data_IF_877732176027
#
_entry.id   IF_877732176027
#
_cell.length_a   1.000
_cell.length_b   1.000
_cell.length_c   1.000
_cell.angle_alpha   90.00
_cell.angle_beta   90.00
_cell.angle_gamma   90.00
#
_symmetry.space_group_name_H-M   'P 1'
#
loop_
_entity.id
_entity.type
_entity.pdbx_description
1 polymer ?
#
# COMPACT_ATOMS: atom_id res chain seq x y z
N UNK A 1 30.48 54.50 51.67
CA UNK A 1 28.82 54.30 51.35
C UNK A 1 28.19 53.95 50.22
N UNK A 2 29.47 54.29 49.36
CA UNK A 2 29.11 54.34 48.11
C UNK A 2 29.54 53.26 47.02
N UNK A 3 29.59 52.19 47.56
CA UNK A 3 29.88 51.14 46.82
C UNK A 3 28.58 49.81 46.26
N UNK A 4 27.54 50.24 47.01
CA UNK A 4 26.51 49.56 46.83
C UNK A 4 25.37 49.78 45.60
N UNK A 5 25.27 50.38 45.74
CA UNK A 5 24.44 51.28 44.20
C UNK A 5 25.16 50.98 43.10
N UNK A 6 26.41 51.63 42.64
CA UNK A 6 26.77 50.89 41.46
C UNK A 6 26.49 49.69 40.72
N UNK A 7 26.82 48.24 41.76
CA UNK A 7 26.77 47.16 41.98
C UNK A 7 25.52 46.49 41.13
N UNK A 8 24.31 47.42 41.88
CA UNK A 8 23.04 47.14 41.69
C UNK A 8 22.62 47.15 40.18
N UNK A 9 23.07 48.46 39.55
CA UNK A 9 22.91 49.12 38.06
C UNK A 9 22.97 48.68 36.95
N UNK A 10 24.77 48.40 37.75
CA UNK A 10 25.41 47.04 36.46
C UNK A 10 24.71 45.59 36.17
N UNK A 11 23.99 45.04 37.44
CA UNK A 11 23.39 43.83 37.35
C UNK A 11 22.40 43.80 36.61
N UNK A 12 21.54 45.15 36.59
CA UNK A 12 20.14 45.37 36.22
C UNK A 12 20.61 45.51 34.42
N UNK A 13 21.37 46.30 34.40
CA UNK A 13 21.53 46.44 33.03
C UNK A 13 21.96 45.46 32.08
N UNK A 14 22.67 44.56 32.96
CA UNK A 14 23.43 43.19 32.44
C UNK A 14 21.75 41.91 32.08
N UNK A 15 21.07 42.44 32.91
CA UNK A 15 19.65 41.22 32.87
C UNK A 15 18.42 42.18 31.65
N UNK A 16 18.59 43.70 31.79
CA UNK A 16 17.91 44.06 31.15
C UNK A 16 18.62 43.39 29.25
N UNK A 17 19.62 43.79 29.00
CA UNK A 17 20.26 42.86 27.48
C UNK A 17 20.13 41.96 27.37
N UNK A 18 19.70 41.03 28.50
CA UNK A 18 19.67 39.53 28.56
C UNK A 18 18.13 39.11 27.66
N UNK A 19 17.30 40.38 27.92
CA UNK A 19 15.94 39.82 27.02
C UNK A 19 15.70 41.08 26.35
N UNK A 20 16.73 41.11 25.47
CA UNK A 20 16.23 42.03 23.79
C UNK A 20 16.90 41.82 22.65
N UNK A 21 17.87 40.17 23.51
CA UNK A 21 17.96 39.56 22.01
C UNK A 21 16.76 38.52 21.33
N UNK A 22 16.20 38.82 20.16
CA UNK A 22 15.47 38.44 20.21
C UNK A 22 15.87 36.95 19.44
N UNK A 23 15.14 36.00 20.20
CA UNK A 23 15.17 34.86 19.41
C UNK A 23 14.77 34.85 18.29
N UNK A 24 16.18 34.64 17.55
CA UNK A 24 16.40 34.43 16.04
C UNK A 24 15.89 32.88 16.03
N UNK A 25 14.74 32.80 15.65
CA UNK A 25 14.00 31.52 15.15
C UNK A 25 15.05 31.16 13.74
N UNK A 26 15.68 30.31 14.44
CA UNK A 26 16.31 29.74 13.00
C UNK A 26 14.77 28.69 11.95
N UNK A 27 14.92 29.57 11.06
CA UNK A 27 13.82 28.76 10.21
C UNK A 27 13.99 27.66 9.98
N UNK A 28 13.34 26.65 10.16
CA UNK A 28 13.39 25.23 10.03
C UNK A 28 13.09 24.89 9.09
N UNK A 29 14.00 24.25 8.10
CA UNK A 29 13.99 23.50 6.73
C UNK A 29 12.68 22.70 6.73
N UNK A 30 12.04 22.89 5.47
CA UNK A 30 10.67 22.15 5.86
C UNK A 30 11.01 20.92 5.17
N UNK A 31 10.49 19.67 6.58
CA UNK A 31 10.58 18.06 6.00
C UNK A 31 9.77 17.76 5.16
N UNK A 32 9.62 17.62 3.95
CA UNK A 32 9.06 16.81 2.46
C UNK A 32 9.00 15.63 3.31
N UNK A 33 7.39 14.80 3.01
CA UNK A 33 7.51 13.29 3.25
C UNK A 33 6.62 12.96 2.06
N UNK A 34 7.14 11.73 1.60
CA UNK A 34 6.49 11.23 0.67
C UNK A 34 5.47 9.96 0.37
N UNK A 35 4.32 9.26 0.59
CA UNK A 35 3.99 7.69 0.77
C UNK A 35 2.96 7.94 -0.45
N UNK A 36 2.34 6.26 -0.25
CA UNK A 36 0.96 6.30 -0.90
C UNK A 36 1.33 4.98 -1.14
N UNK A 37 0.49 4.45 -2.53
CA UNK A 37 0.59 3.41 -2.99
C UNK A 37 0.01 1.88 -1.72
N UNK A 38 -0.84 2.49 -1.02
CA UNK A 38 -1.67 1.43 -0.42
C UNK A 38 -2.35 0.32 -0.65
N UNK A 39 -3.06 0.43 -2.02
CA UNK A 39 -3.61 -0.75 -2.38
C UNK A 39 -4.60 -1.26 -1.99
N UNK A 40 -5.17 -0.48 -0.55
CA UNK A 40 -5.76 -1.29 0.06
C UNK A 40 -5.75 -2.01 1.72
N UNK A 41 -4.53 -2.30 1.66
CA UNK A 41 -3.30 -2.57 2.79
C UNK A 41 -3.54 -1.78 4.02
N UNK A 42 -4.78 -2.14 4.51
CA UNK A 42 -5.13 -1.44 6.01
C UNK A 42 -4.17 -2.03 7.46
N UNK A 43 -3.83 -3.04 7.15
CA UNK A 43 -3.11 -3.31 7.92
C UNK A 43 -2.32 -4.93 7.40
N UNK A 44 -1.12 -4.70 7.90
CA UNK A 44 -0.11 -5.94 7.49
C UNK A 44 -0.68 -7.12 7.77
N UNK A 45 -0.66 -8.27 6.92
CA UNK A 45 -1.50 -9.42 7.56
C UNK A 45 -0.51 -10.36 8.83
N UNK A 46 0.75 -9.75 8.94
CA UNK A 46 1.24 -10.06 9.86
C UNK A 46 1.87 -12.03 9.86
N UNK A 47 1.69 -12.43 9.01
CA UNK A 47 1.39 -13.99 8.75
C UNK A 47 3.35 -14.15 8.79
N UNK A 48 4.27 -13.07 8.24
CA UNK A 48 5.48 -13.27 8.85
C UNK A 48 5.96 -12.28 9.63
N UNK A 49 7.18 -12.47 10.16
CA UNK A 49 7.36 -11.16 10.97
C UNK A 49 8.34 -10.02 10.30
N UNK A 50 9.00 -10.42 9.07
CA UNK A 50 9.38 -9.98 8.16
C UNK A 50 8.68 -8.97 7.35
N UNK A 51 7.41 -9.89 6.70
CA UNK A 51 6.44 -9.41 5.85
C UNK A 51 5.32 -8.03 7.05
N UNK A 52 5.60 -7.73 8.09
CA UNK A 52 4.65 -7.16 9.08
C UNK A 52 5.49 -5.99 9.11
N UNK A 53 5.31 -5.18 7.53
CA UNK A 53 5.43 -4.13 7.44
C UNK A 53 4.26 -3.28 7.11
N UNK A 54 4.35 -1.79 6.84
CA UNK A 54 2.78 -1.03 5.86
C UNK A 54 2.36 -0.59 6.79
N UNK A 55 0.86 -0.85 6.10
CA UNK A 55 -0.32 -0.78 6.73
C UNK A 55 -0.22 1.19 7.35
N UNK A 56 -1.85 1.23 7.24
CA UNK A 56 -2.70 2.61 7.02
C UNK A 56 -2.36 3.17 8.63
N UNK A 57 -2.88 2.40 9.57
CA UNK A 57 -2.67 2.67 10.88
C UNK A 57 -0.92 3.39 11.56
N UNK A 58 -0.23 2.45 11.03
CA UNK A 58 1.45 2.73 11.28
C UNK A 58 1.72 4.27 10.68
N UNK A 59 1.06 4.31 9.50
CA UNK A 59 1.24 5.24 8.37
C UNK A 59 1.36 6.64 9.29
N UNK A 60 -0.40 6.23 10.04
CA UNK A 60 -0.09 7.50 10.67
C UNK A 60 -0.08 7.94 11.84
N UNK A 61 0.57 6.89 12.79
CA UNK A 61 1.33 6.69 13.90
C UNK A 61 2.56 7.85 13.35
N UNK A 62 3.20 7.14 12.58
CA UNK A 62 4.33 7.64 12.18
C UNK A 62 4.44 9.13 12.12
N UNK A 63 3.71 9.67 10.48
CA UNK A 63 3.18 10.62 10.06
C UNK A 63 3.33 11.91 11.34
N UNK A 64 2.38 11.80 12.21
CA UNK A 64 1.82 12.19 13.47
C UNK A 64 3.54 12.62 14.56
N UNK A 65 3.91 11.62 14.52
CA UNK A 65 5.00 11.15 14.94
C UNK A 65 5.84 12.44 14.91
N UNK A 66 5.97 12.68 13.22
CA UNK A 66 6.97 13.17 12.74
C UNK A 66 6.45 14.32 12.70
N UNK A 67 5.62 14.91 12.49
CA UNK A 67 4.72 16.17 12.45
C UNK A 67 4.86 16.79 14.05
N UNK A 68 4.64 16.32 15.20
CA UNK A 68 4.80 16.66 16.14
C UNK A 68 6.56 16.87 17.14
N UNK A 69 7.42 16.98 15.89
CA UNK A 69 9.08 16.68 15.84
C UNK A 69 9.53 18.16 14.64
N UNK A 70 8.72 17.94 13.99
CA UNK A 70 8.73 19.65 12.62
C UNK A 70 7.66 20.22 12.55
N UNK A 71 7.80 21.43 13.10
CA UNK A 71 6.30 22.12 12.63
C UNK A 71 6.23 22.65 11.26
N UNK A 72 7.16 22.10 10.39
CA UNK A 72 7.07 22.77 8.80
C UNK A 72 6.95 21.33 7.69
N UNK A 73 6.52 20.54 8.30
CA UNK A 73 6.13 19.25 7.89
C UNK A 73 4.93 19.44 6.28
N UNK A 74 5.59 18.98 5.49
CA UNK A 74 5.30 18.92 3.83
C UNK A 74 4.26 17.65 3.90
N UNK A 75 3.49 16.73 3.45
CA UNK A 75 3.16 15.69 3.55
C UNK A 75 2.51 15.23 2.08
N UNK A 76 2.90 14.95 1.17
CA UNK A 76 2.88 14.32 -0.33
C UNK A 76 2.23 12.99 -0.28
N UNK A 77 0.81 12.77 -1.07
CA UNK A 77 0.63 11.32 -1.31
C UNK A 77 0.48 10.90 -2.82
N UNK A 78 1.36 9.96 -3.04
CA UNK A 78 0.87 9.29 -4.27
C UNK A 78 0.00 8.48 -4.90
N UNK A 79 -1.33 8.96 -4.03
CA UNK A 79 -2.19 7.64 -4.55
C UNK A 79 -2.24 6.29 -4.71
N UNK A 80 -3.08 6.07 -5.41
CA UNK A 80 -3.30 4.35 -5.39
C UNK A 80 -3.73 3.68 -3.98
N UNK A 81 -4.11 4.22 -3.23
CA UNK A 81 -4.56 3.88 -1.73
C UNK A 81 -5.83 3.09 -1.68
N UNK A 82 -6.64 2.97 -2.83
CA UNK A 82 -8.38 2.42 -3.34
C UNK A 82 -6.83 1.04 -3.21
N UNK A 83 -8.09 -0.42 -2.61
CA UNK A 83 -8.10 -1.62 -3.20
C UNK A 83 -8.42 -1.33 -4.31
N UNK A 84 -8.29 -2.92 -5.32
CA UNK A 84 -8.73 -3.46 -6.26
C UNK A 84 -10.46 -3.63 -5.94
N UNK A 85 -10.63 -3.37 -7.27
CA UNK A 85 -12.59 -3.02 -7.15
C UNK A 85 -13.43 -4.26 -6.57
N UNK A 86 -14.02 -4.62 -5.44
CA UNK A 86 -14.59 -5.66 -5.02
C UNK A 86 -15.40 -5.25 -3.74
N UNK A 87 -16.42 -6.16 -3.32
CA UNK A 87 -17.71 -5.28 -1.84
C UNK A 87 -16.43 -5.64 -1.09
N UNK A 88 -15.55 -6.36 -0.85
CA UNK A 88 -14.67 -6.23 0.58
C UNK A 88 -13.97 -4.59 0.39
N UNK A 89 -13.74 -4.66 -0.95
CA UNK A 89 -12.78 -3.42 -1.31
C UNK A 89 -13.42 -2.17 -1.01
N UNK A 90 -14.78 -1.96 -1.35
CA UNK A 90 -15.62 -0.97 -1.24
C UNK A 90 -15.55 -0.24 0.59
N UNK A 91 -15.82 -1.38 1.56
CA UNK A 91 -15.47 -1.63 2.55
C UNK A 91 -14.31 -1.35 3.36
N UNK A 92 -12.98 -1.01 2.80
CA UNK A 92 -11.93 -0.14 2.77
C UNK A 92 -11.66 1.24 2.49
N UNK A 93 -12.68 2.20 1.55
CA UNK A 93 -12.51 2.57 0.57
C UNK A 93 -12.79 4.15 2.57
N UNK A 94 -13.98 4.00 2.99
CA UNK A 94 -14.43 5.00 4.12
C UNK A 94 -13.10 5.02 5.34
N UNK A 95 -12.60 3.86 5.51
CA UNK A 95 -11.33 3.82 6.31
C UNK A 95 -10.36 4.72 5.98
N UNK A 96 -9.80 4.34 4.79
CA UNK A 96 -9.05 5.12 4.08
C UNK A 96 -9.18 6.46 4.00
N UNK A 97 -10.08 7.28 3.37
CA UNK A 97 -10.78 8.39 3.78
C UNK A 97 -10.68 8.85 4.71
N UNK A 98 -11.00 8.22 5.92
CA UNK A 98 -10.90 8.97 7.26
C UNK A 98 -9.22 9.33 7.99
N UNK A 99 -8.24 8.16 7.30
CA UNK A 99 -6.99 8.20 7.50
C UNK A 99 -6.58 9.37 6.96
N UNK A 100 -6.78 9.75 5.44
CA UNK A 100 -5.94 10.35 4.86
C UNK A 100 -6.42 11.52 5.14
N UNK A 101 -7.71 12.16 5.46
CA UNK A 101 -8.05 13.53 6.20
C UNK A 101 -7.38 13.96 7.72
N UNK A 102 -6.92 12.69 8.31
CA UNK A 102 -6.53 12.76 9.55
C UNK A 102 -4.68 13.25 9.71
N UNK A 103 -4.49 12.29 8.28
CA UNK A 103 -3.12 12.97 8.01
C UNK A 103 -3.02 14.25 7.05
N UNK A 104 -3.85 15.06 6.41
CA UNK A 104 -3.68 16.40 6.34
C UNK A 104 -3.10 16.53 5.00
N UNK A 105 -2.72 15.76 3.95
CA UNK A 105 -1.67 15.81 2.94
C UNK A 105 -1.84 17.38 2.36
N UNK A 106 -0.81 17.78 1.64
CA UNK A 106 -1.06 19.17 1.10
C UNK A 106 -1.83 18.70 -0.13
N UNK A 107 -1.04 17.10 -0.95
CA UNK A 107 -2.06 16.53 -1.78
C UNK A 107 -2.23 15.16 -1.92
N UNK A 108 -2.78 15.03 -2.49
CA UNK A 108 -3.46 13.64 -3.22
C UNK A 108 -3.18 13.41 -4.72
N UNK A 109 -2.13 12.73 -4.98
CA UNK A 109 -2.50 12.08 -6.69
C UNK A 109 -3.31 11.56 -6.81
N UNK A 110 -4.00 11.85 -8.01
CA UNK A 110 -5.12 10.21 -8.36
C UNK A 110 -4.68 9.03 -8.78
N UNK A 111 -4.26 8.10 -8.15
CA UNK A 111 -3.91 6.68 -8.69
C UNK A 111 -4.77 5.92 -9.72
N UNK A 112 -4.31 5.04 -10.12
CA UNK A 112 -5.00 4.15 -11.18
C UNK A 112 -6.26 3.04 -10.48
N UNK A 113 -6.05 2.44 -8.97
CA UNK A 113 -7.20 1.81 -8.51
C UNK A 113 -8.00 3.04 -7.87
N UNK A 114 -7.62 3.99 -7.70
CA UNK A 114 -9.15 5.32 -7.39
C UNK A 114 -9.89 5.46 -8.82
N UNK A 115 -9.04 5.55 -9.78
CA UNK A 115 -9.35 5.49 -11.10
C UNK A 115 -10.62 4.22 -11.48
N UNK A 116 -10.37 3.17 -11.42
CA UNK A 116 -10.88 1.83 -11.45
C UNK A 116 -11.89 1.36 -10.54
N UNK A 117 -11.87 1.73 -9.14
CA UNK A 117 -13.01 1.94 -8.37
C UNK A 117 -14.41 3.08 -8.47
N UNK A 118 -13.83 3.99 -9.82
CA UNK A 118 -14.65 5.16 -9.91
C UNK A 118 -14.18 6.43 -9.36
N UNK A 119 -14.28 7.42 -9.72
CA UNK A 119 -14.11 8.74 -9.56
C UNK A 119 -15.28 9.28 -8.03
N UNK A 120 -16.44 8.74 -8.24
CA UNK A 120 -17.42 9.19 -7.40
C UNK A 120 -16.99 8.79 -5.81
N UNK A 121 -16.37 7.80 -5.82
CA UNK A 121 -15.73 7.33 -4.33
C UNK A 121 -14.69 8.36 -3.62
N UNK A 122 -14.34 9.67 -4.46
CA UNK A 122 -13.34 9.85 -3.94
C UNK A 122 -13.99 11.32 -2.91
N UNK A 123 -13.15 11.16 -2.21
CA UNK A 123 -13.80 12.38 -0.69
C UNK A 123 -13.19 13.82 -1.61
N UNK A 124 -14.21 14.74 -1.39
CA UNK A 124 -14.13 16.40 -2.49
C UNK A 124 -13.05 17.01 -0.87
N UNK A 125 -13.16 16.60 0.21
CA UNK A 125 -12.33 17.03 1.23
C UNK A 125 -11.02 16.98 1.14
N UNK A 126 -10.32 15.85 0.51
CA UNK A 126 -9.07 15.53 0.17
C UNK A 126 -8.63 16.60 -0.85
N UNK A 127 -7.82 16.75 -0.86
CA UNK A 127 -7.04 17.66 -1.88
C UNK A 127 -6.48 16.90 -2.96
N UNK A 128 -6.99 16.25 -4.15
CA UNK A 128 -7.32 15.85 -4.76
C UNK A 128 -5.77 16.01 -6.17
N UNK A 129 -5.01 15.83 -6.62
CA UNK A 129 -4.14 16.60 -7.72
C UNK A 129 -4.51 15.70 -8.86
N UNK A 130 -4.50 16.14 -10.30
CA UNK A 130 -4.31 15.65 -11.07
C UNK A 130 -3.81 16.33 -12.49
N UNK A 131 -2.79 16.63 -12.75
CA UNK A 131 -2.47 17.85 -13.43
C UNK A 131 -2.41 17.57 -15.42
N UNK A 132 -2.58 16.90 -15.33
CA UNK A 132 -2.78 16.22 -17.01
C UNK A 132 -4.08 15.66 -17.42
N UNK A 133 -4.77 16.35 -16.71
CA UNK A 133 -6.28 16.30 -16.56
C UNK A 133 -7.25 17.79 -17.59
N UNK A 134 -8.06 17.04 -18.22
CA UNK A 134 -8.77 18.07 -19.16
C UNK A 134 -9.61 18.80 -17.91
N UNK A 135 -10.46 20.20 -18.47
CA UNK A 135 -11.28 20.88 -17.43
C UNK A 135 -12.67 20.30 -16.99
N UNK A 136 -12.92 19.01 -17.41
CA UNK A 136 -14.09 18.23 -16.75
C UNK A 136 -13.72 17.82 -15.51
N UNK A 137 -12.87 16.98 -15.44
CA UNK A 137 -12.91 16.95 -13.81
C UNK A 137 -12.02 17.88 -12.74
N UNK A 138 -12.92 17.95 -11.61
CA UNK A 138 -12.62 18.97 -10.43
C UNK A 138 -11.63 18.32 -9.22
N UNK A 139 -10.53 18.46 -10.49
CA UNK A 139 -9.27 17.99 -9.44
C UNK A 139 -8.48 19.29 -9.20
N UNK A 140 -7.01 19.50 -8.53
CA UNK A 140 -5.96 20.16 -8.42
C UNK A 140 -5.32 20.39 -9.74
N UNK A 141 -5.10 21.33 -10.80
CA UNK A 141 -4.49 21.36 -11.97
C UNK A 141 -2.92 21.72 -10.94
N UNK A 142 -2.60 22.25 -9.89
CA UNK A 142 -1.67 22.86 -9.34
C UNK A 142 -1.83 22.83 -7.97
N UNK A 143 -0.74 22.61 -6.92
CA UNK A 143 -0.63 23.39 -6.23
C UNK A 143 0.39 24.12 -5.92
N UNK A 144 0.19 25.37 -5.56
CA UNK A 144 1.01 26.18 -4.59
C UNK A 144 1.13 25.97 -3.30
N UNK A 145 2.62 26.03 -2.70
CA UNK A 145 2.49 26.02 -0.69
C UNK A 145 3.49 27.27 -0.81
N UNK A 146 2.83 28.13 0.35
CA UNK A 146 3.83 29.20 0.58
C UNK A 146 4.82 28.77 2.25
N UNK A 147 6.00 28.46 2.38
CA UNK A 147 7.04 28.33 3.36
C UNK A 147 8.04 29.69 3.32
N UNK A 148 7.78 30.32 4.57
CA UNK A 148 8.59 31.60 4.61
C UNK A 148 8.55 32.26 3.33
N UNK A 149 9.87 33.07 2.54
CA UNK A 149 10.08 33.23 1.57
C UNK A 149 10.14 32.11 0.28
N UNK A 150 9.60 31.19 0.13
CA UNK A 150 9.57 29.79 -0.61
C UNK A 150 8.61 29.88 -1.03
N UNK A 151 8.30 29.79 -2.35
CA UNK A 151 7.07 28.81 -3.05
C UNK A 151 7.44 27.98 -3.58
N UNK A 152 6.61 26.61 -3.44
CA UNK A 152 6.78 25.40 -3.60
C UNK A 152 5.59 25.21 -4.76
N UNK A 153 5.88 25.07 -5.89
CA UNK A 153 4.72 23.98 -6.88
C UNK A 153 4.70 23.00 -6.59
N UNK A 154 3.80 22.14 -6.76
CA UNK A 154 3.75 20.41 -6.88
C UNK A 154 2.51 20.12 -8.03
N UNK A 155 2.99 19.34 -9.04
CA UNK A 155 2.23 19.18 -9.89
C UNK A 155 2.13 17.50 -9.83
N UNK A 156 1.10 16.86 -10.40
CA UNK A 156 0.75 15.47 -10.46
C UNK A 156 0.40 15.12 -11.86
N UNK A 157 0.75 13.87 -11.85
CA UNK A 157 0.92 12.83 -13.85
C UNK A 157 0.01 11.64 -13.56
N UNK A 158 -0.67 11.45 -14.27
CA UNK A 158 -0.55 10.36 -14.03
C UNK A 158 -0.93 9.52 -15.59
N UNK A 159 -0.04 8.61 -15.93
CA UNK A 159 -0.36 7.99 -17.01
C UNK A 159 -1.56 7.62 -17.82
N UNK A 160 -2.05 7.72 -19.03
CA UNK A 160 -3.12 7.34 -19.34
C UNK A 160 -3.50 5.94 -19.54
N UNK A 161 -2.24 5.00 -20.17
CA UNK A 161 -1.69 3.83 -20.29
C UNK A 161 -2.07 2.90 -18.83
N UNK A 162 -2.46 3.63 -17.70
CA UNK A 162 -2.41 3.11 -16.43
C UNK A 162 -4.16 2.92 -15.85
N UNK A 163 -4.46 3.56 -16.99
CA UNK A 163 -6.44 3.80 -16.52
C UNK A 163 -6.75 3.44 -17.65
N UNK A 164 -8.38 2.66 -17.55
CA UNK A 164 -9.43 3.01 -18.55
C UNK A 164 -10.02 3.83 -19.11
N UNK A 165 -10.01 4.46 -20.24
CA UNK A 165 -10.50 5.40 -20.82
C UNK A 165 -11.51 4.66 -22.15
N UNK A 166 -12.79 5.51 -21.89
CA UNK A 166 -13.65 4.59 -23.47
C UNK A 166 -13.07 5.63 -24.40
N UNK A 167 -13.05 4.31 -25.57
CA UNK A 167 -12.08 5.17 -26.65
C UNK A 167 -13.05 5.60 -27.85
N UNK A 168 -14.38 5.70 -27.27
CA UNK A 168 -15.38 6.19 -27.94
C UNK A 168 -15.87 7.92 -27.20
N UNK A 169 -14.94 8.38 -26.39
CA UNK A 169 -14.88 9.64 -25.85
C UNK A 169 -14.14 10.31 -25.90
N UNK A 170 -13.88 11.46 -25.84
CA UNK A 170 -12.26 12.64 -25.44
C UNK A 170 -11.65 12.03 -24.51
N UNK A 171 -10.36 11.50 -24.53
CA UNK A 171 -9.64 11.25 -23.41
C UNK A 171 -9.79 12.50 -22.47
N UNK A 172 -10.02 12.31 -21.05
CA UNK A 172 -10.00 13.36 -19.75
C UNK A 172 -8.29 13.00 -19.41
N UNK A 173 -7.63 12.48 -19.36
CA UNK A 173 -6.44 12.75 -19.43
C UNK A 173 -5.07 12.53 -20.78
N UNK A 174 -4.56 13.45 -19.85
CA UNK A 174 -4.02 13.20 -21.33
C UNK A 174 -2.05 12.94 -21.23
N UNK A 175 -1.23 12.22 -22.10
CA UNK A 175 -0.36 11.63 -22.27
C UNK A 175 0.70 12.75 -22.19
N UNK A 176 1.81 12.79 -21.53
CA UNK A 176 3.26 13.71 -22.13
C UNK A 176 3.05 14.02 -23.50
N UNK A 177 3.34 14.81 -23.75
CA UNK A 177 3.91 15.43 -24.96
C UNK A 177 4.52 17.26 -24.77
N UNK A 178 4.56 17.43 -25.95
CA UNK A 178 5.17 19.00 -26.09
C UNK A 178 4.16 19.96 -25.71
N UNK A 179 2.90 19.43 -25.97
CA UNK A 179 1.77 20.96 -25.57
C UNK A 179 1.88 20.47 -24.32
N UNK A 180 1.68 19.33 -23.40
CA UNK A 180 1.16 19.34 -22.15
C UNK A 180 2.49 20.12 -21.31
N UNK A 181 3.91 19.77 -21.79
CA UNK A 181 5.22 20.54 -21.59
C UNK A 181 4.98 21.59 -21.57
N UNK A 182 4.71 22.36 -22.80
CA UNK A 182 4.76 23.82 -22.91
C UNK A 182 3.88 24.28 -22.05
N UNK A 183 2.95 23.88 -22.00
CA UNK A 183 1.34 24.35 -20.93
C UNK A 183 1.97 24.57 -19.54
N UNK A 184 2.26 23.72 -18.80
CA UNK A 184 3.39 23.07 -17.62
C UNK A 184 4.25 24.24 -17.57
N UNK A 185 5.03 24.16 -18.25
CA UNK A 185 5.97 25.32 -18.35
C UNK A 185 5.73 27.12 -18.18
N UNK A 186 4.79 27.67 -19.06
CA UNK A 186 4.12 28.63 -18.52
C UNK A 186 3.16 28.71 -17.14
N UNK A 187 2.35 27.69 -16.65
CA UNK A 187 2.02 27.72 -15.31
C UNK A 187 3.03 27.44 -14.54
N UNK A 188 4.44 26.83 -13.98
CA UNK A 188 5.15 26.88 -13.40
C UNK A 188 5.82 28.45 -13.46
N UNK A 189 6.06 29.11 -14.81
CA UNK A 189 6.53 30.50 -14.74
C UNK A 189 5.70 31.64 -14.10
N UNK A 190 4.33 31.48 -14.32
CA UNK A 190 3.24 32.53 -13.99
C UNK A 190 3.65 32.49 -13.01
N UNK A 191 3.97 31.35 -11.87
CA UNK A 191 3.94 30.90 -10.10
C UNK A 191 5.27 31.77 -9.70
N UNK A 192 6.24 31.91 -9.90
CA UNK A 192 7.63 32.70 -9.72
C UNK A 192 8.05 31.48 -8.19
N UNK A 193 7.85 30.27 -9.07
CA UNK A 193 8.25 28.77 -7.87
C UNK A 193 9.66 28.44 -7.94
N UNK A 194 10.24 28.53 -6.31
CA UNK A 194 11.77 28.23 -5.95
C UNK A 194 12.07 27.31 -5.98
N UNK A 195 10.63 25.38 -5.68
CA UNK A 195 11.01 24.36 -5.84
C UNK A 195 9.72 24.15 -6.69
N UNK A 196 9.87 22.94 -6.98
CA UNK A 196 8.85 22.65 -8.42
C UNK A 196 9.31 20.80 -8.01
N UNK A 197 8.49 20.51 -7.58
CA UNK A 197 8.03 19.07 -7.20
C UNK A 197 7.11 17.93 -8.32
N UNK A 198 7.51 16.86 -8.76
CA UNK A 198 6.02 16.52 -9.85
C UNK A 198 5.93 15.23 -8.99
N UNK A 199 4.75 14.81 -8.84
CA UNK A 199 3.87 13.12 -8.37
C UNK A 199 4.04 12.66 -9.57
N UNK A 200 4.68 11.36 -9.71
CA UNK A 200 4.49 10.78 -10.86
C UNK A 200 4.10 9.18 -11.01
N UNK A 201 3.04 9.27 -11.57
CA UNK A 201 3.15 7.82 -11.89
C UNK A 201 2.74 7.27 -13.85
N UNK A 202 3.92 6.85 -13.98
CA UNK A 202 3.76 6.08 -15.36
C UNK A 202 4.97 5.40 -15.94
N UNK A 203 5.42 5.45 -16.69
CA UNK A 203 6.35 4.24 -17.38
C UNK A 203 7.60 5.42 -17.41
N UNK A 204 8.83 4.30 -17.92
CA UNK A 204 10.50 5.07 -17.75
C UNK A 204 10.27 6.08 -18.82
N UNK A 205 9.55 5.99 -19.95
CA UNK A 205 9.59 6.92 -21.34
C UNK A 205 9.12 8.13 -20.83
N UNK A 206 7.95 7.95 -20.46
CA UNK A 206 7.18 9.30 -19.94
C UNK A 206 7.95 10.03 -19.27
N UNK A 207 8.55 9.34 -18.11
CA UNK A 207 9.24 9.84 -17.76
C UNK A 207 10.78 10.79 -17.93
N UNK A 208 11.10 10.05 -18.77
CA UNK A 208 12.26 10.55 -19.38
C UNK A 208 11.86 11.59 -20.37
N UNK A 209 10.60 12.19 -20.79
CA UNK A 209 10.12 13.35 -21.32
C UNK A 209 10.25 14.49 -20.02
N UNK A 210 9.92 14.10 -19.16
CA UNK A 210 9.66 15.09 -17.70
C UNK A 210 11.02 15.53 -17.04
N UNK A 211 11.80 14.54 -17.31
CA UNK A 211 13.54 14.71 -16.99
C UNK A 211 14.14 15.33 -17.81
N UNK A 212 14.48 15.13 -18.87
CA UNK A 212 14.58 16.35 -20.51
C UNK A 212 14.22 17.01 -20.38
N UNK A 213 12.72 17.51 -19.99
CA UNK A 213 12.36 19.16 -19.69
C UNK A 213 12.90 20.26 -18.91
N UNK A 214 13.91 19.48 -17.72
CA UNK A 214 14.33 20.10 -16.45
C UNK A 214 13.28 20.64 -16.06
N UNK A 215 12.30 20.98 -15.65
CA UNK A 215 11.00 21.53 -15.17
C UNK A 215 10.90 21.50 -13.58
N UNK A 216 11.48 20.38 -13.49
CA UNK A 216 11.17 19.71 -11.95
C UNK A 216 12.83 20.12 -11.00
N UNK A 217 12.70 20.23 -10.26
CA UNK A 217 13.80 20.03 -9.53
C UNK A 217 13.66 18.52 -8.36
N UNK A 218 13.16 18.03 -8.05
CA UNK A 218 12.45 17.13 -8.14
C UNK A 218 10.92 15.78 -8.35
N UNK A 219 11.30 15.13 -8.69
CA UNK A 219 10.55 13.85 -9.62
C UNK A 219 10.50 12.96 -8.72
N UNK A 220 9.47 12.83 -7.61
CA UNK A 220 8.83 11.11 -6.71
C UNK A 220 7.89 10.48 -7.78
N UNK A 221 8.36 9.11 -7.87
CA UNK A 221 7.80 8.06 -8.69
C UNK A 221 6.33 7.10 -7.62
N UNK A 222 5.70 6.30 -8.22
CA UNK A 222 4.32 5.41 -7.45
C UNK A 222 4.88 4.13 -8.83
N UNK A 223 5.18 3.18 -7.54
CA UNK A 223 5.29 1.77 -8.46
C UNK A 223 3.90 1.57 -8.82
N UNK A 224 4.11 0.89 -10.60
CA UNK A 224 2.89 0.20 -11.15
C UNK A 224 3.55 -1.56 -11.36
N UNK A 225 4.53 -2.22 -10.76
CA UNK A 225 4.33 -3.46 -10.53
C UNK A 225 3.68 -3.71 -8.87
N UNK A 226 3.09 -4.45 -9.32
CA UNK A 226 2.49 -5.67 -8.09
C UNK A 226 3.43 -6.56 -7.39
N UNK A 227 4.55 -6.92 -7.97
CA UNK A 227 5.88 -7.95 -7.23
C UNK A 227 7.20 -7.28 -7.22
N UNK A 228 7.27 -5.94 -7.54
CA UNK A 228 8.37 -5.65 -6.67
C UNK A 228 8.15 -5.28 -5.28
N UNK A 229 8.32 -6.34 -4.47
CA UNK A 229 8.82 -5.88 -2.79
C UNK A 229 10.12 -5.24 -2.22
N UNK A 230 9.45 -4.25 -1.98
CA UNK A 230 10.54 -3.52 -1.14
C UNK A 230 12.50 -3.53 -1.26
N UNK A 231 12.71 -3.47 -2.89
CA UNK A 231 14.01 -3.59 -3.59
C UNK A 231 14.72 -2.52 -4.23
N UNK A 232 13.50 -2.06 -4.74
CA UNK A 232 13.81 -0.94 -6.39
C UNK A 232 12.45 0.26 -5.80
N UNK A 233 13.74 0.86 -4.62
CA UNK A 233 13.18 2.61 -4.48
C UNK A 233 13.09 3.35 -5.60
N UNK A 234 13.58 3.58 -6.59
CA UNK A 234 14.11 4.18 -8.10
C UNK A 234 13.91 3.64 -9.07
N UNK A 235 13.40 4.52 -10.37
CA UNK A 235 12.79 4.11 -11.14
C UNK A 235 14.11 5.28 -12.24
N UNK A 236 14.74 4.33 -13.02
CA UNK A 236 16.02 4.30 -13.74
C UNK A 236 15.72 5.18 -15.29
N UNK A 237 16.25 6.31 -15.64
CA UNK A 237 16.16 6.70 -16.70
C UNK A 237 17.31 7.40 -17.44
N UNK A 238 17.26 6.67 -18.63
CA UNK A 238 19.15 6.80 -19.05
C UNK A 238 19.82 6.66 -17.77
N UNK A 239 20.84 7.50 -17.43
CA UNK A 239 21.78 7.87 -16.23
C UNK A 239 21.20 8.39 -14.93
N UNK A 240 19.93 8.41 -14.58
CA UNK A 240 19.39 9.54 -13.59
C UNK A 240 18.89 8.09 -13.20
N UNK A 241 18.33 8.26 -11.42
CA UNK A 241 17.62 7.35 -11.01
C UNK A 241 16.81 8.75 -10.27
N UNK A 242 15.14 8.32 -10.32
CA UNK A 242 14.48 8.63 -9.50
C UNK A 242 13.88 8.67 -8.06
N UNK A 243 13.40 8.73 -7.22
CA UNK A 243 13.39 7.97 -6.29
C UNK A 243 12.02 7.71 -6.25
N UNK A 244 11.50 6.06 -5.61
CA UNK A 244 10.20 6.01 -5.58
C UNK A 244 9.69 5.31 -4.28
N UNK A 245 8.10 5.56 -4.28
CA UNK A 245 7.68 5.01 -2.82
C UNK A 245 7.43 3.67 -2.53
N UNK A 246 7.81 3.27 -1.61
CA UNK A 246 7.29 1.92 -0.91
C UNK A 246 5.76 1.22 -1.22
N UNK A 247 6.00 0.35 -2.40
CA UNK A 247 4.27 -0.38 -2.39
C UNK A 247 3.67 -1.11 -1.30
N UNK A 248 2.34 -0.64 -1.48
CA UNK A 248 1.39 -1.39 -0.50
C UNK A 248 1.61 -0.67 0.86
N UNK A 249 2.19 0.85 0.92
CA UNK A 249 2.19 1.59 2.41
C UNK A 249 3.38 1.03 3.55
N UNK A 250 4.63 -0.06 2.64
CA UNK A 250 5.30 -0.46 3.49
C UNK A 250 6.21 0.52 4.12
N UNK A 251 6.54 2.10 3.64
CA UNK A 251 7.27 2.85 4.08
C UNK A 251 6.85 3.73 3.22
N UNK A 252 7.93 5.27 4.11
CA UNK A 252 7.72 6.42 3.76
C UNK A 252 9.35 7.01 3.19
N UNK A 253 9.18 7.60 2.18
CA UNK A 253 10.34 8.86 2.21
C UNK A 253 10.01 9.72 2.40
N UNK A 254 11.47 10.55 2.70
CA UNK A 254 11.81 11.92 3.83
C UNK A 254 12.86 12.65 3.50
N UNK A 255 13.02 13.86 3.74
CA UNK A 255 14.24 14.54 3.24
C UNK A 255 13.87 16.34 4.02
N UNK A 256 15.10 16.83 3.98
CA UNK A 256 15.00 18.41 4.87
C UNK A 256 14.99 19.22 3.29
N UNK A 257 14.46 19.87 2.66
CA UNK A 257 14.58 21.07 1.75
C UNK A 257 15.27 22.24 2.50
N UNK A 258 16.49 22.27 2.23
CA UNK A 258 17.74 23.25 2.57
C UNK A 258 17.33 24.46 2.24
N UNK A 259 17.82 26.04 2.73
CA UNK A 259 17.61 26.78 1.57
C UNK A 259 18.11 26.99 0.32
N UNK A 260 19.29 26.39 -0.23
CA UNK A 260 19.65 26.35 -1.51
C UNK A 260 18.90 25.40 -2.39
N UNK A 261 17.99 24.64 -2.21
CA UNK A 261 17.13 23.84 -2.89
C UNK A 261 17.68 22.09 -2.80
N UNK A 262 18.39 22.01 -1.91
CA UNK A 262 19.01 20.70 -2.03
C UNK A 262 18.30 19.96 -0.86
N UNK A 263 17.78 18.62 -1.19
CA UNK A 263 17.26 17.67 -0.02
C UNK A 263 18.17 17.15 0.43
N UNK A 264 18.49 16.94 2.45
CA UNK A 264 18.83 16.86 3.27
C UNK A 264 18.14 15.24 3.77
N UNK A 265 18.79 14.11 3.64
CA UNK A 265 18.09 12.50 4.51
C UNK A 265 18.22 12.94 5.30
N UNK A 266 16.78 13.15 6.01
CA UNK A 266 16.57 13.01 7.73
C UNK A 266 17.36 11.29 8.05
N UNK A 267 17.57 10.35 7.50
CA UNK A 267 17.80 9.04 7.83
C UNK A 267 19.67 8.82 7.30
N UNK A 268 19.92 7.46 8.07
CA UNK A 268 21.31 6.77 6.97
C UNK A 268 20.46 5.84 5.71
N UNK A 269 19.24 5.28 5.79
CA UNK A 269 19.07 4.48 4.26
C UNK A 269 18.65 5.42 3.83
N UNK A 270 19.21 5.71 2.65
CA UNK A 270 19.16 7.16 1.46
C UNK A 270 18.72 6.45 0.47
N UNK A 271 18.04 6.96 -0.80
CA UNK A 271 17.50 6.73 -1.69
C UNK A 271 17.71 8.41 -3.08
N UNK A 272 17.48 8.00 -3.98
CA UNK A 272 18.24 8.86 -4.67
C UNK A 272 17.63 10.12 -4.56
N UNK A 273 18.02 11.48 -5.49
CA UNK A 273 17.79 12.90 -4.68
C UNK A 273 17.94 13.19 -3.77
N UNK A 274 18.48 12.52 -2.71
CA UNK A 274 18.41 13.50 -1.09
C UNK A 274 17.57 12.71 0.05
N UNK A 275 16.65 11.77 -0.71
CA UNK A 275 15.75 11.23 0.02
C UNK A 275 16.12 10.41 0.90
N UNK A 276 15.76 9.77 2.10
CA UNK A 276 15.86 8.46 2.93
C UNK A 276 14.21 7.83 3.15
N UNK A 277 14.64 6.47 2.99
CA UNK A 277 13.51 5.54 3.47
C UNK A 277 13.04 5.57 4.91
N UNK A 278 11.81 5.34 5.60
CA UNK A 278 11.69 4.69 6.89
C UNK A 278 10.56 3.90 6.65
N UNK A 279 10.92 2.68 6.80
CA UNK A 279 9.55 1.36 6.46
C UNK A 279 9.06 0.97 8.20
N UNK A 280 7.87 0.59 7.80
CA UNK A 280 6.74 0.88 8.92
C UNK A 280 6.61 -0.30 9.24
N UNK A 281 7.47 -0.80 10.47
CA UNK A 281 7.78 -1.73 11.11
C UNK A 281 6.55 -2.03 12.33
N UNK A 282 6.50 -3.05 12.75
CA UNK A 282 5.90 -3.53 13.70
C UNK A 282 6.31 -2.79 14.68
N UNK A 283 7.05 -2.30 15.09
CA UNK A 283 7.89 -1.75 16.58
C UNK A 283 7.25 -0.46 16.40
N UNK A 284 6.00 -0.24 15.47
CA UNK A 284 5.31 1.72 15.07
C UNK A 284 3.90 0.63 15.45
N UNK A 285 3.70 1.76 16.59
CA UNK A 285 2.17 1.06 17.02
C UNK A 285 1.05 1.26 16.26
N UNK A 286 -0.23 0.91 15.96
CA UNK A 286 -1.19 1.67 15.32
C UNK A 286 -2.22 3.04 15.45
N UNK A 287 -2.57 3.40 15.26
CA UNK A 287 -3.21 4.67 15.46
C UNK A 287 -4.09 4.42 16.49
N UNK A 288 -4.58 4.92 17.24
CA UNK A 288 -5.52 4.34 18.19
C UNK A 288 -6.54 5.11 17.68
N UNK A 289 -7.00 6.20 17.04
CA UNK A 289 -7.94 7.18 16.55
C UNK A 289 -8.53 6.18 15.49
N UNK A 290 -7.85 5.36 15.02
CA UNK A 290 -8.31 4.56 13.54
C UNK A 290 -8.88 3.49 13.74
N UNK A 291 -8.64 2.98 15.56
CA UNK A 291 -9.15 1.56 16.00
C UNK A 291 -10.41 0.94 16.08
N UNK A 292 -11.98 1.95 16.15
CA UNK A 292 -12.26 1.92 16.15
C UNK A 292 -13.65 1.78 15.00
N UNK A 293 -12.64 2.49 14.06
CA UNK A 293 -13.18 2.32 12.39
C UNK A 293 -12.55 0.73 12.17
N UNK A 294 -11.22 0.34 12.33
CA UNK A 294 -10.70 -0.59 11.89
C UNK A 294 -11.88 -2.26 12.44
N UNK A 295 -12.10 -1.92 13.47
CA UNK A 295 -13.28 -2.80 13.85
C UNK A 295 -14.43 -2.78 13.31
N UNK A 296 -14.72 -2.01 13.03
CA UNK A 296 -16.27 -1.69 12.43
C UNK A 296 -16.11 -2.22 10.72
N UNK A 297 -14.70 -1.95 10.18
CA UNK A 297 -14.72 -2.23 8.89
C UNK A 297 -14.86 -4.45 8.83
N UNK A 298 -13.69 -4.61 10.01
CA UNK A 298 -13.73 -6.00 10.33
C UNK A 298 -15.00 -6.47 10.37
N UNK A 299 -16.05 -6.25 11.29
CA UNK A 299 -17.73 -6.21 11.57
C UNK A 299 -18.46 -6.14 10.09
N UNK A 300 -18.01 -5.88 9.68
CA UNK A 300 -18.80 -5.66 7.98
C UNK A 300 -18.39 -6.62 6.90
N UNK A 301 -16.97 -7.32 7.19
CA UNK A 301 -16.19 -8.04 6.30
C UNK A 301 -16.90 -9.58 6.75
N UNK A 302 -17.26 -9.46 7.89
CA UNK A 302 -17.88 -10.79 8.90
C UNK A 302 -19.11 -11.11 8.31
N UNK A 303 -20.36 -9.92 8.06
CA UNK A 303 -21.59 -9.33 7.97
C UNK A 303 -21.50 -9.74 6.65
N UNK A 304 -20.57 -9.42 5.28
CA UNK A 304 -20.78 -9.76 4.14
C UNK A 304 -20.61 -11.00 3.76
N UNK A 305 -19.50 -11.92 4.43
CA UNK A 305 -19.11 -13.20 4.33
C UNK A 305 -20.12 -13.71 4.49
N UNK A 306 -20.99 -14.13 5.65
CA UNK A 306 -22.24 -14.80 6.15
C UNK A 306 -23.03 -14.21 5.17
N UNK A 307 -23.62 -13.28 4.65
CA UNK A 307 -24.21 -12.43 3.98
C UNK A 307 -24.27 -13.19 2.13
N UNK A 308 -23.34 -13.27 1.86
CA UNK A 308 -22.80 -13.91 0.83
C UNK A 308 -22.68 -15.47 0.80
N UNK A 309 -22.54 -15.95 1.96
CA UNK A 309 -22.49 -17.51 1.87
C UNK A 309 -24.18 -17.78 2.30
N UNK A 310 -25.15 -17.12 2.66
CA UNK A 310 -26.41 -17.28 2.55
C UNK A 310 -26.77 -17.21 1.31
N UNK A 311 -27.03 -16.22 0.42
CA UNK A 311 -27.07 -15.98 -0.80
C UNK A 311 -27.01 -17.00 -2.06
N UNK A 312 -25.76 -17.83 -1.58
CA UNK A 312 -25.53 -18.62 -2.63
C UNK A 312 -24.87 -19.87 -2.06
N UNK A 313 -25.99 -20.96 -1.55
CA UNK A 313 -26.13 -22.14 -0.65
C UNK A 313 -26.39 -23.14 -1.43
N UNK A 314 -27.04 -22.68 -2.73
CA UNK A 314 -27.25 -23.62 -3.63
C UNK A 314 -26.11 -23.82 -4.49
N UNK A 315 -25.26 -23.60 -4.55
CA UNK A 315 -23.85 -23.55 -5.22
C UNK A 315 -22.65 -24.62 -4.36
N UNK A 316 -23.28 -24.80 -3.46
CA UNK A 316 -22.62 -26.18 -2.22
C UNK A 316 -22.02 -27.35 -2.65
N UNK A 317 -23.39 -27.84 -3.28
CA UNK A 317 -23.22 -29.03 -4.08
C UNK A 317 -22.65 -29.49 -4.94
N UNK A 318 -21.67 -30.67 -4.88
CA UNK A 318 -20.67 -31.56 -5.20
C UNK A 318 -19.32 -30.43 -5.46
N UNK A 319 -18.59 -30.25 -3.96
CA UNK A 319 -16.80 -30.54 -3.78
C UNK A 319 -16.22 -31.49 -4.58
N UNK A 320 -15.36 -31.16 -5.42
CA UNK A 320 -14.20 -32.36 -5.73
C UNK A 320 -13.38 -32.60 -4.64
N UNK A 321 -13.30 -31.25 -3.64
CA UNK A 321 -12.27 -31.89 -2.46
C UNK A 321 -12.61 -32.69 -1.29
N UNK A 322 -11.88 -33.80 -0.58
CA UNK A 322 -12.46 -34.58 0.56
C UNK A 322 -11.82 -34.37 1.25
N UNK A 323 -10.63 -33.90 1.71
CA UNK A 323 -10.00 -33.55 2.94
C UNK A 323 -8.92 -34.54 3.10
N UNK A 324 -7.81 -34.39 4.15
CA UNK A 324 -6.46 -34.60 4.50
C UNK A 324 -6.92 -35.97 4.77
N UNK A 325 -7.68 -35.97 5.52
CA UNK A 325 -8.37 -37.36 6.67
C UNK A 325 -8.64 -38.25 5.76
N UNK A 326 -9.03 -38.15 4.89
CA UNK A 326 -9.32 -39.16 3.83
C UNK A 326 -7.73 -39.72 2.88
N UNK A 327 -7.00 -38.70 2.57
CA UNK A 327 -5.54 -39.09 2.24
C UNK A 327 -4.90 -39.80 3.00
N UNK A 328 -4.87 -39.71 4.68
CA UNK A 328 -4.50 -40.24 5.27
C UNK A 328 -4.31 -41.95 5.38
N UNK A 329 -5.56 -42.53 5.09
CA UNK A 329 -5.93 -43.79 5.18
C UNK A 329 -5.01 -44.80 4.45
N UNK A 330 -4.49 -43.85 3.06
CA UNK A 330 -3.60 -44.54 2.10
C UNK A 330 -1.93 -43.94 2.11
N UNK A 331 -1.60 -42.54 2.46
CA UNK A 331 -0.58 -42.25 2.15
C UNK A 331 -0.26 -41.59 3.86
N UNK A 332 0.07 -42.62 4.88
CA UNK A 332 0.22 -41.85 5.79
C UNK A 332 1.62 -41.45 6.31
N UNK A 333 2.49 -41.58 5.74
CA UNK A 333 4.30 -41.05 5.56
C UNK A 333 4.34 -39.57 5.22
N UNK A 334 3.46 -39.37 4.25
CA UNK A 334 3.07 -38.28 3.37
C UNK A 334 2.12 -36.83 4.57
N UNK A 335 1.32 -37.64 5.22
CA UNK A 335 0.52 -37.61 6.27
C UNK A 335 1.58 -36.89 7.23
N UNK A 336 2.33 -37.81 8.14
CA UNK A 336 3.19 -37.49 9.00
C UNK A 336 4.12 -36.36 8.51
N UNK A 337 4.62 -35.99 7.60
CA UNK A 337 5.29 -35.13 7.13
C UNK A 337 4.53 -33.48 7.30
N UNK A 338 3.34 -33.44 5.96
CA UNK A 338 2.42 -32.84 6.48
C UNK A 338 1.99 -32.15 8.18
N UNK A 339 1.45 -33.29 9.18
CA UNK A 339 1.68 -32.89 10.49
C UNK A 339 2.31 -31.98 11.15
N UNK A 340 3.42 -31.89 10.81
CA UNK A 340 4.67 -31.62 11.80
C UNK A 340 5.16 -30.29 10.86
N UNK A 341 4.12 -30.14 9.95
CA UNK A 341 4.18 -28.50 8.99
C UNK A 341 3.74 -27.47 9.71
N UNK A 342 3.87 -25.98 9.66
CA UNK A 342 2.79 -25.16 9.88
C UNK A 342 1.31 -25.18 8.68
N UNK A 343 1.67 -25.67 7.83
CA UNK A 343 0.19 -25.77 7.25
C UNK A 343 -0.64 -26.54 8.08
N UNK A 344 -0.50 -27.62 8.72
CA UNK A 344 -1.20 -28.23 9.44
C UNK A 344 -2.07 -27.20 10.24
N UNK A 345 -1.57 -26.32 10.52
CA UNK A 345 -1.92 -25.56 11.67
C UNK A 345 -2.51 -24.10 11.32
N UNK A 346 -2.22 -23.60 9.57
CA UNK A 346 -2.55 -22.40 8.96
C UNK A 346 -3.85 -21.90 9.79
N UNK A 347 -5.14 -22.76 9.59
CA UNK A 347 -6.38 -21.85 10.15
C UNK A 347 -6.46 -21.50 11.40
N UNK A 348 -5.50 -21.71 12.56
CA UNK A 348 -5.51 -21.92 13.93
C UNK A 348 -5.37 -20.50 13.96
N UNK A 349 -4.43 -20.03 13.19
CA UNK A 349 -3.68 -18.35 13.31
C UNK A 349 -4.82 -17.58 12.85
N UNK A 350 -5.66 -17.76 12.22
CA UNK A 350 -6.75 -16.65 11.67
C UNK A 350 -7.75 -16.94 13.10
N UNK A 351 -7.90 -18.03 13.60
CA UNK A 351 -8.76 -17.99 14.61
C UNK A 351 -8.14 -17.05 16.01
N UNK A 352 -7.05 -16.86 16.06
CA UNK A 352 -6.65 -16.64 16.96
C UNK A 352 -6.80 -14.75 16.70
N UNK A 353 -6.74 -14.27 15.65
CA UNK A 353 -6.74 -13.32 15.20
C UNK A 353 -8.37 -13.20 15.28
N UNK A 354 -8.86 -13.17 15.08
CA UNK A 354 -10.79 -13.52 14.68
C UNK A 354 -10.77 -13.23 13.25
N UNK A 355 -9.89 -13.78 12.42
CA UNK A 355 -9.99 -13.63 10.99
C UNK A 355 -10.32 -14.50 10.31
N UNK A 356 -10.75 -15.76 10.20
CA UNK A 356 -11.49 -17.18 10.20
C UNK A 356 -12.30 -16.79 8.91
N UNK A 357 -13.32 -15.66 9.18
CA UNK A 357 -14.32 -15.65 8.19
C UNK A 357 -13.48 -14.08 6.93
N UNK A 358 -12.55 -13.78 6.83
CA UNK A 358 -11.93 -12.73 6.25
C UNK A 358 -11.42 -13.53 4.60
N UNK A 359 -12.13 -13.32 3.96
CA UNK A 359 -11.66 -13.70 2.26
C UNK A 359 -10.33 -13.37 2.02
N UNK A 360 -9.42 -12.55 2.08
CA UNK A 360 -8.17 -12.26 1.89
C UNK A 360 -7.59 -13.00 2.80
N UNK A 361 -8.23 -13.74 4.16
CA UNK A 361 -6.84 -14.30 4.65
C UNK A 361 -7.24 -16.10 4.22
N UNK A 362 -8.72 -16.33 4.28
CA UNK A 362 -9.12 -17.17 3.83
C UNK A 362 -8.24 -18.52 2.47
N UNK A 363 -7.91 -17.44 1.40
CA UNK A 363 -7.70 -17.85 0.11
C UNK A 363 -6.51 -18.75 0.72
N UNK A 364 -5.36 -18.33 1.31
CA UNK A 364 -3.96 -18.76 1.89
C UNK A 364 -4.42 -19.81 2.78
N UNK A 365 -5.51 -20.01 3.67
CA UNK A 365 -5.33 -20.44 4.80
C UNK A 365 -6.57 -21.77 4.74
N UNK A 366 -7.17 -21.56 3.63
CA UNK A 366 -7.79 -23.14 3.39
C UNK A 366 -7.84 -24.15 1.94
N UNK A 367 -8.48 -24.97 2.02
CA UNK A 367 -8.83 -25.85 0.54
C UNK A 367 -9.51 -25.24 -0.33
N UNK A 368 -9.15 -24.67 -1.23
CA UNK A 368 -9.72 -24.08 -2.10
C UNK A 368 -10.58 -23.17 -1.53
N UNK A 369 -10.80 -22.10 -1.35
CA UNK A 369 -11.83 -21.02 -0.88
C UNK A 369 -12.71 -20.84 -2.08
N UNK A 370 -13.92 -20.96 -1.83
CA UNK A 370 -14.98 -20.75 -2.52
C UNK A 370 -15.53 -19.87 -3.24
N UNK A 371 -15.08 -19.36 -4.20
CA UNK A 371 -15.01 -17.95 -4.86
C UNK A 371 -16.45 -17.15 -4.53
N UNK A 372 -17.73 -18.30 -4.25
CA UNK A 372 -18.29 -17.00 -4.24
C UNK A 372 -18.83 -16.76 -2.80
N UNK A 373 -17.72 -17.09 -1.78
CA UNK A 373 -17.91 -16.52 -0.47
C UNK A 373 -16.37 -15.52 -0.35
N UNK A 374 -16.02 -15.53 -1.72
CA UNK A 374 -14.54 -14.80 -1.43
C UNK A 374 -14.77 -12.88 -1.74
N UNK A 375 -16.01 -12.94 -2.55
CA UNK A 375 -16.95 -11.56 -2.62
C UNK A 375 -15.97 -11.12 -3.64
N UNK A 376 -15.04 -12.08 -4.54
CA UNK A 376 -14.57 -11.01 -5.98
C UNK A 376 -15.31 -10.94 -7.07
N UNK A 377 -15.08 -9.60 -7.51
CA UNK A 377 -15.60 -9.63 -9.08
C UNK A 377 -16.41 -11.20 -10.16
N UNK A 378 -17.67 -11.38 -9.93
CA UNK A 378 -18.12 -12.70 -10.58
C UNK A 378 -17.45 -13.00 -12.06
N UNK A 379 -16.74 -12.19 -12.89
CA UNK A 379 -16.36 -12.56 -14.05
C UNK A 379 -14.91 -13.06 -14.07
N UNK A 380 -14.06 -12.55 -13.13
CA UNK A 380 -12.91 -12.93 -13.12
C UNK A 380 -12.72 -13.71 -12.10
N UNK A 381 -13.41 -14.21 -10.86
CA UNK A 381 -13.14 -14.91 -10.09
C UNK A 381 -13.52 -16.06 -10.12
N UNK A 382 -14.80 -15.88 -11.06
CA UNK A 382 -15.17 -17.24 -11.59
C UNK A 382 -14.50 -17.97 -12.69
N UNK A 383 -13.37 -17.21 -13.16
CA UNK A 383 -12.54 -18.23 -14.25
C UNK A 383 -11.33 -18.52 -13.59
N UNK A 384 -10.85 -17.70 -12.59
CA UNK A 384 -9.44 -18.40 -11.77
C UNK A 384 -9.73 -19.53 -11.04
N UNK A 385 -11.18 -19.41 -10.65
CA UNK A 385 -11.70 -20.47 -9.55
C UNK A 385 -12.56 -21.89 -10.30
N UNK A 386 -12.90 -21.77 -11.81
CA UNK A 386 -13.54 -22.30 -12.56
C UNK A 386 -13.63 -23.87 -11.82
N UNK A 387 -14.23 -24.57 -11.45
CA UNK A 387 -14.21 -25.75 -10.61
C UNK A 387 -13.36 -26.02 -9.62
N UNK A 388 -13.15 -25.25 -8.99
CA UNK A 388 -12.27 -25.03 -7.57
C UNK A 388 -13.74 -24.71 -6.66
N UNK A 389 -14.47 -25.89 -5.84
CA UNK A 389 -16.11 -25.86 -5.08
C UNK A 389 -14.82 -26.14 -3.58
N UNK A 390 -14.47 -25.76 -3.06
CA UNK A 390 -13.59 -25.94 -1.46
C UNK A 390 -14.04 -25.02 -0.57
N UNK A 391 -13.68 -24.91 0.40
CA UNK A 391 -13.72 -24.20 1.74
C UNK A 391 -15.18 -23.35 1.77
N UNK A 392 -16.24 -23.49 2.66
CA UNK A 392 -17.24 -22.22 2.74
C UNK A 392 -17.24 -21.42 4.00
N UNK A 393 -17.13 -22.30 4.91
CA UNK A 393 -17.24 -22.03 6.28
C UNK A 393 -16.53 -23.22 7.32
N UNK A 394 -16.22 -22.72 8.77
CA UNK A 394 -16.05 -24.00 9.33
C UNK A 394 -17.35 -24.81 9.78
N UNK A 395 -18.62 -24.10 9.83
CA UNK A 395 -19.62 -24.96 10.18
C UNK A 395 -19.94 -26.02 8.87
N UNK A 396 -20.00 -25.47 7.88
CA UNK A 396 -20.21 -26.26 5.93
C UNK A 396 -19.37 -26.94 5.88
N UNK A 397 -18.38 -26.81 6.09
CA UNK A 397 -16.83 -27.58 5.34
C UNK A 397 -15.64 -27.70 6.41
N UNK A 398 -15.97 -28.21 7.56
CA UNK A 398 -14.69 -27.87 8.81
C UNK A 398 -13.32 -29.15 8.28
N UNK A 399 -13.67 -29.35 7.41
CA UNK A 399 -12.84 -30.70 7.04
C UNK A 399 -11.73 -30.08 5.97
N UNK A 400 -12.43 -28.72 5.56
CA UNK A 400 -11.39 -27.78 4.41
C UNK A 400 -10.58 -26.73 4.90
N UNK A 401 -10.55 -27.27 5.93
CA UNK A 401 -9.67 -26.01 6.82
C UNK A 401 -7.98 -26.14 6.84
N UNK A 402 -7.01 -25.25 7.28
CA UNK A 402 -6.06 -25.45 7.04
C UNK A 402 -5.36 -25.59 5.13
N UNK A 403 -4.20 -25.68 5.48
CA UNK A 403 -3.59 -25.89 3.84
C UNK A 403 -3.22 -27.36 3.66
N UNK A 404 -3.80 -27.91 3.07
CA UNK A 404 -3.77 -29.39 3.02
C UNK A 404 -3.09 -29.62 1.85
N UNK A 405 -3.43 -31.57 1.18
CA UNK A 405 -2.82 -32.07 0.43
C UNK A 405 -2.83 -31.56 -1.13
N UNK A 406 -4.86 -31.09 -0.96
CA UNK A 406 -5.21 -30.81 -2.19
C UNK A 406 -4.81 -29.40 -2.61
N UNK A 407 -4.32 -28.70 -1.58
CA UNK A 407 -3.53 -27.27 -2.13
C UNK A 407 -2.52 -27.47 -2.99
N UNK A 408 -2.00 -28.75 -2.87
CA UNK A 408 -0.62 -28.66 -3.89
C UNK A 408 -0.90 -29.44 -4.80
N UNK A 409 -2.04 -30.60 -4.63
CA UNK A 409 -2.27 -31.88 -5.45
C UNK A 409 -3.64 -31.74 -6.29
N UNK A 410 -4.45 -30.31 -6.01
CA UNK A 410 -5.31 -30.63 -6.50
C UNK A 410 -6.59 -31.28 -5.94
N UNK A 411 -7.88 -31.07 -6.40
CA UNK A 411 -8.59 -32.08 -6.21
C UNK A 411 -8.79 -33.60 -6.09
N UNK A 412 -9.06 -34.57 -5.51
CA UNK A 412 -8.63 -35.91 -5.20
C UNK A 412 -10.29 -36.68 -4.57
N UNK A 413 -11.03 -36.06 -5.32
CA UNK A 413 -12.62 -36.80 -5.47
C UNK A 413 -12.22 -38.06 -6.25
N UNK A 414 -11.94 -37.66 -7.19
CA UNK A 414 -12.15 -38.99 -8.43
C UNK A 414 -10.72 -40.20 -8.09
N UNK A 415 -9.81 -39.35 -7.85
CA UNK A 415 -8.80 -40.32 -7.30
C UNK A 415 -8.85 -41.49 -6.35
N UNK A 416 -10.11 -40.89 -5.28
CA UNK A 416 -10.63 -41.73 -4.61
C UNK A 416 -11.78 -42.76 -5.03
N UNK A 417 -12.02 -42.61 -5.85
CA UNK A 417 -13.48 -43.22 -6.82
C UNK A 417 -12.52 -44.16 -7.60
N UNK A 418 -11.16 -44.00 -8.23
CA UNK A 418 -10.56 -44.30 -9.14
C UNK A 418 -9.32 -44.54 -9.15
N UNK A 419 -8.26 -45.09 -8.40
CA UNK A 419 -6.77 -44.96 -8.29
C UNK A 419 -5.86 -44.59 -9.39
N UNK A 420 -6.29 -45.29 -10.03
CA UNK A 420 -5.73 -44.77 -12.11
C UNK A 420 -5.44 -43.30 -11.98
N UNK A 421 -6.38 -42.93 -11.63
CA UNK A 421 -6.64 -41.53 -11.92
C UNK A 421 -5.79 -40.53 -10.66
N UNK A 422 -4.42 -39.82 -10.94
CA UNK A 422 -4.21 -39.38 -10.60
C UNK A 422 -4.44 -38.08 -10.46
N UNK A 423 -3.98 -37.23 -9.01
CA UNK A 423 -4.56 -35.89 -9.05
C UNK A 423 -3.69 -34.79 -9.95
N UNK A 424 -4.06 -33.98 -10.16
CA UNK A 424 -3.05 -32.73 -11.48
C UNK A 424 -1.55 -33.12 -10.33
N UNK A 425 -0.43 -33.27 -11.90
CA UNK A 425 0.87 -33.02 -11.47
C UNK A 425 0.87 -31.33 -11.61
N UNK A 426 1.23 -30.81 -10.09
CA UNK A 426 1.60 -29.34 -10.79
C UNK A 426 3.32 -29.32 -9.90
N UNK A 427 3.63 -28.23 -10.56
CA UNK A 427 4.95 -28.03 -10.41
C UNK A 427 4.74 -27.10 -8.78
N UNK A 428 5.83 -27.59 -8.27
CA UNK A 428 5.82 -27.23 -6.72
C UNK A 428 6.06 -26.07 -6.77
N UNK A 429 6.89 -25.40 -7.36
CA UNK A 429 7.74 -23.99 -7.03
C UNK A 429 6.66 -22.96 -7.97
N UNK A 430 5.85 -22.98 -8.50
CA UNK A 430 4.49 -22.17 -8.88
C UNK A 430 3.28 -22.41 -8.11
N UNK A 431 2.79 -23.72 -7.72
CA UNK A 431 2.09 -24.13 -6.36
C UNK A 431 2.49 -23.11 -4.94
N UNK A 432 3.45 -23.37 -4.93
CA UNK A 432 3.86 -22.19 -3.64
C UNK A 432 3.65 -21.05 -3.62
N UNK A 433 4.47 -20.01 -4.83
CA UNK A 433 4.04 -18.93 -5.10
C UNK A 433 2.83 -18.23 -4.42
N UNK A 434 1.41 -19.73 -5.08
CA UNK A 434 0.24 -18.86 -5.13
C UNK A 434 -0.41 -17.97 -3.43
N UNK A 435 0.78 -18.88 -2.88
CA UNK A 435 0.45 -17.79 -1.17
C UNK A 435 1.55 -16.95 -0.60
N UNK A 436 2.76 -17.90 -0.95
CA UNK A 436 4.22 -17.45 -0.28
C UNK A 436 4.71 -16.60 -1.49
N UNK A 437 3.93 -15.10 -1.41
CA UNK A 437 4.25 -14.37 -2.49
C UNK A 437 4.25 -12.79 -1.39
N UNK A 438 5.22 -11.92 -2.19
CA UNK A 438 4.63 -10.59 -1.09
C UNK A 438 5.37 -10.06 0.53
N UNK A 439 4.25 -9.16 0.14
CA UNK A 439 4.54 -9.20 2.03
C UNK A 439 3.83 -10.52 2.90
N UNK A 440 3.21 -11.17 2.52
CA UNK A 440 2.98 -12.29 2.97
C UNK A 440 3.84 -13.66 3.42
N UNK A 441 4.93 -13.36 2.20
CA UNK A 441 6.37 -14.62 2.89
C UNK A 441 7.57 -13.62 2.11
N UNK A 442 7.75 -12.85 2.48
CA UNK A 442 8.92 -11.91 2.28
C UNK A 442 10.64 -12.69 1.82
N UNK A 443 11.00 -13.59 2.63
CA UNK A 443 11.81 -14.38 2.76
C UNK A 443 12.04 -15.69 2.04
N UNK A 444 10.53 -15.88 1.16
CA UNK A 444 10.29 -17.30 0.50
C UNK A 444 11.68 -17.67 0.00
N UNK A 445 11.97 -18.59 0.00
CA UNK A 445 13.29 -19.23 -0.83
C UNK A 445 12.99 -20.65 -1.40
N UNK A 446 12.04 -20.76 -2.46
CA UNK A 446 11.21 -22.36 -2.67
C UNK A 446 12.43 -23.45 -2.34
N UNK A 447 13.85 -23.79 -2.28
CA UNK A 447 14.89 -24.76 -1.98
C UNK A 447 14.66 -24.76 -0.82
N UNK A 448 14.23 -23.68 0.14
CA UNK A 448 14.60 -24.22 1.64
C UNK A 448 13.25 -24.37 2.51
N UNK A 449 11.90 -23.85 1.75
CA UNK A 449 10.56 -24.57 2.54
C UNK A 449 10.42 -25.30 1.52
N UNK A 450 10.87 -25.83 0.47
CA UNK A 450 10.52 -27.43 -0.23
C UNK A 450 10.87 -28.20 1.21
N UNK A 451 12.23 -28.45 1.43
CA UNK A 451 12.99 -29.34 2.09
C UNK A 451 12.43 -29.27 3.55
N UNK A 452 11.33 -28.83 3.79
CA UNK A 452 10.66 -28.98 5.00
C UNK A 452 9.00 -29.77 4.89
N UNK A 453 8.66 -29.53 3.43
CA UNK A 453 6.98 -30.29 3.07
C UNK A 453 7.36 -30.99 2.22
N UNK A 454 8.59 -31.71 1.60
CA UNK A 454 8.58 -32.75 0.75
C UNK A 454 8.12 -33.98 1.11
N UNK A 455 7.77 -34.68 0.24
CA UNK A 455 7.60 -36.45 0.72
C UNK A 455 7.59 -37.08 -0.70
N UNK A 456 7.64 -38.44 -0.05
CA UNK A 456 7.24 -39.45 -1.67
C UNK A 456 6.42 -39.64 -1.86
#
# INVERSE_FOLDING_TARGET
>A
MLQKTDMQLIVAYTFLCFLLFPAVAFAQNPLLIFSGDLRGEIKPCGCAEEGDMGGLLRRLTYIKQKHSLHENLLYFDLGNNFPEPSEQGDLKIPLIHSALAKLSPEVVLVGPNEWQNGLHWLDSKIPYILSNQNTKLNFLNLKTIHHENRRIIVLGYLSPSLVYQNKNEPSVIHSVNQELLSDWKERIQKNNAQFRILLFRGNADELDLFDKSGMFDLIVAGSNNDDELNQVLKMQVGTRYHPMIPTKGQGILSGELDENGKIIPDNQETVPEGLSVSWLRRNIEDAPELLDSFRNYDASVKELFFRNLELKKEHLKDSPFIGNQVCAACHPESTAVWEKSRHASAFATLEKLGKHFDPECLECHVVALNPWVASKNSSEAVRKFEGKRGFLSLNLTPHLTNVQCENCHGPAGDHLVNREIKPAEHNPSTVCVECHQGSHSPLFEFGKYWQKIKHR
#
